data_IF_262095381314
#
_entry.id   IF_262095381314
#
_cell.length_a   1.000
_cell.length_b   1.000
_cell.length_c   1.000
_cell.angle_alpha   90.00
_cell.angle_beta   90.00
_cell.angle_gamma   90.00
#
_symmetry.space_group_name_H-M   'P 1'
#
loop_
_entity.id
_entity.type
_entity.pdbx_description
1 polymer ?
#
# COMPACT_ATOMS: atom_id res chain seq x y z
N UNK A 1 11.48 -14.49 26.91
CA UNK A 1 11.19 -13.39 27.57
C UNK A 1 10.40 -12.83 26.35
N UNK A 2 8.53 -12.83 26.00
CA UNK A 2 8.33 -12.04 24.96
C UNK A 2 8.69 -10.64 25.32
N UNK A 3 9.28 -10.06 24.24
CA UNK A 3 8.85 -8.47 24.21
C UNK A 3 8.11 -7.93 23.60
N UNK A 4 6.46 -7.73 24.48
CA UNK A 4 5.51 -7.14 23.88
C UNK A 4 6.43 -5.82 24.14
N UNK A 5 5.95 -4.99 22.49
CA UNK A 5 6.76 -3.32 22.53
C UNK A 5 6.02 -2.82 24.17
N UNK A 6 7.03 -2.00 24.64
CA UNK A 6 6.49 -1.21 25.81
C UNK A 6 5.27 -0.31 25.31
N UNK A 7 4.38 0.23 26.24
CA UNK A 7 3.03 0.31 26.29
C UNK A 7 3.46 1.61 25.44
N UNK A 8 3.90 2.29 25.64
CA UNK A 8 4.73 3.72 25.21
C UNK A 8 4.76 3.49 23.05
N UNK A 9 5.16 2.80 22.62
CA UNK A 9 5.38 2.39 22.18
C UNK A 9 3.99 1.80 20.90
N UNK A 10 2.98 1.06 21.33
CA UNK A 10 1.84 0.53 21.07
C UNK A 10 1.18 1.91 21.09
N UNK A 11 0.89 2.97 21.56
CA UNK A 11 0.29 4.51 22.18
C UNK A 11 1.11 5.12 20.46
N UNK A 12 2.33 5.31 20.62
CA UNK A 12 2.90 6.07 19.33
C UNK A 12 2.42 5.26 17.87
N UNK A 13 2.73 4.27 18.16
CA UNK A 13 2.04 3.67 16.64
C UNK A 13 0.28 3.56 16.14
N UNK A 14 -0.63 4.00 17.57
CA UNK A 14 -1.98 4.76 16.81
C UNK A 14 -2.15 5.79 16.63
N UNK A 15 -0.98 6.36 17.04
CA UNK A 15 -0.69 8.22 16.80
C UNK A 15 -0.67 8.18 15.37
N UNK A 16 0.12 7.29 14.97
CA UNK A 16 0.66 7.52 13.79
C UNK A 16 -0.25 7.38 12.08
N UNK A 17 0.12 8.16 11.23
CA UNK A 17 -1.28 8.01 10.26
C UNK A 17 -0.55 6.54 9.31
N UNK A 18 -0.17 5.47 9.95
CA UNK A 18 0.43 4.64 9.00
C UNK A 18 -0.25 3.48 9.83
N UNK A 19 -0.83 2.30 9.13
CA UNK A 19 -1.12 0.81 9.64
C UNK A 19 -0.13 0.32 10.14
N UNK A 20 -0.43 -0.55 11.02
CA UNK A 20 1.01 -1.80 11.34
C UNK A 20 0.30 -2.26 12.60
N UNK A 21 1.28 -3.51 11.71
CA UNK A 21 0.50 -4.93 12.49
C UNK A 21 2.15 -5.70 12.74
N UNK A 22 2.11 -6.28 13.53
CA UNK A 22 3.93 -6.89 13.70
C UNK A 22 3.26 -8.20 14.36
N UNK A 23 4.02 -9.26 14.66
CA UNK A 23 4.40 -10.53 14.67
C UNK A 23 5.26 -11.11 15.58
N UNK A 24 5.27 -11.92 16.45
CA UNK A 24 6.64 -12.47 16.93
C UNK A 24 7.60 -13.60 15.74
N UNK A 25 8.59 -14.10 16.34
CA UNK A 25 9.04 -15.11 15.37
C UNK A 25 8.35 -16.58 15.11
N UNK A 26 7.01 -17.08 15.69
CA UNK A 26 6.15 -17.61 15.56
C UNK A 26 5.15 -17.25 14.78
N UNK A 27 4.86 -16.28 13.83
CA UNK A 27 4.23 -15.34 13.34
C UNK A 27 2.59 -15.21 13.42
N UNK A 28 2.86 -15.09 15.32
CA UNK A 28 1.49 -14.70 15.78
C UNK A 28 1.22 -13.15 16.34
N UNK A 29 0.13 -12.94 16.07
CA UNK A 29 -0.11 -11.18 15.83
C UNK A 29 0.07 -11.08 17.13
N UNK A 30 1.19 -10.07 17.16
CA UNK A 30 1.43 -9.14 18.87
C UNK A 30 0.83 -7.99 19.07
N UNK A 31 1.24 -7.04 18.08
CA UNK A 31 -0.18 -5.52 17.97
C UNK A 31 -0.68 -5.26 16.02
N UNK A 32 -2.08 -5.44 16.55
CA UNK A 32 -2.42 -4.41 15.31
C UNK A 32 -3.73 -3.22 15.68
N UNK A 33 -2.56 -2.32 14.70
CA UNK A 33 -3.33 -1.22 15.31
C UNK A 33 -4.59 -0.79 14.16
N UNK A 34 -5.44 0.45 14.51
CA UNK A 34 -6.77 0.53 14.36
C UNK A 34 -6.59 1.43 12.35
N UNK A 35 -5.53 1.68 12.31
CA UNK A 35 -4.85 2.08 10.99
C UNK A 35 -4.87 0.99 10.18
N UNK A 36 -4.16 -0.01 10.57
CA UNK A 36 -4.22 -1.62 9.31
C UNK A 36 -5.17 -2.00 9.66
N UNK A 37 -6.26 -2.08 10.19
CA UNK A 37 -7.27 -2.99 10.43
C UNK A 37 -8.63 -1.76 9.08
N UNK A 38 -8.39 -0.65 9.02
CA UNK A 38 -8.74 0.15 8.28
C UNK A 38 -7.73 -0.34 6.58
N UNK A 39 -6.88 -0.69 6.46
CA UNK A 39 -6.30 -0.66 5.33
C UNK A 39 -6.74 -2.15 4.91
N UNK A 40 -7.36 -3.01 5.54
CA UNK A 40 -7.98 -4.15 5.30
C UNK A 40 -9.58 -4.45 5.18
N UNK A 41 -9.97 -3.01 5.16
CA UNK A 41 -11.41 -2.95 5.16
C UNK A 41 -12.01 -3.46 6.22
N UNK A 42 -11.11 -3.59 7.82
CA UNK A 42 -12.06 -4.27 9.06
C UNK A 42 -12.38 -3.00 10.16
N UNK A 43 -13.05 -3.59 10.77
CA UNK A 43 -13.24 -2.71 12.24
C UNK A 43 -12.27 -3.17 13.01
N UNK A 44 -12.04 -1.87 14.04
CA UNK A 44 -10.77 -1.87 14.70
C UNK A 44 -11.12 -3.28 15.77
N UNK A 45 -9.74 -3.85 16.06
CA UNK A 45 -9.80 -5.39 16.78
C UNK A 45 -10.47 -6.38 16.54
N UNK A 46 -10.42 -6.10 15.07
CA UNK A 46 -11.14 -7.54 13.99
C UNK A 46 -10.35 -8.90 14.25
N UNK A 47 -8.76 -8.58 14.66
CA UNK A 47 -7.92 -9.81 14.80
C UNK A 47 -7.25 -9.51 16.32
N UNK A 48 -7.05 -10.50 17.59
CA UNK A 48 -6.44 -10.01 18.87
C UNK A 48 -5.03 -10.81 18.61
N UNK A 49 -4.48 -9.91 19.65
CA UNK A 49 -2.88 -10.68 20.10
C UNK A 49 -3.01 -12.37 20.09
N UNK A 50 -2.39 -13.25 19.57
CA UNK A 50 -2.08 -14.54 19.21
C UNK A 50 -2.72 -15.21 18.54
N UNK A 51 -3.04 -13.65 17.43
CA UNK A 51 -4.14 -14.58 16.11
C UNK A 51 -2.77 -15.17 15.06
N UNK A 52 -2.71 -16.28 14.57
CA UNK A 52 -1.80 -16.48 13.37
C UNK A 52 -1.80 -15.80 12.31
N UNK A 53 -0.50 -15.45 11.87
CA UNK A 53 -0.79 -14.61 10.68
C UNK A 53 -1.41 -15.75 9.51
N UNK A 54 -1.58 -17.01 9.21
CA UNK A 54 -1.99 -17.72 7.97
C UNK A 54 -3.91 -17.93 8.40
N UNK A 55 -3.97 -17.56 9.64
CA UNK A 55 -5.69 -17.39 9.73
C UNK A 55 -5.91 -15.79 9.45
N UNK A 56 -5.29 -14.80 9.64
CA UNK A 56 -5.49 -13.77 8.98
C UNK A 56 -5.12 -13.51 7.23
N UNK A 57 -4.22 -14.32 6.94
CA UNK A 57 -3.98 -14.49 5.61
C UNK A 57 -5.47 -14.84 5.02
N UNK A 58 -5.75 -16.47 5.41
CA UNK A 58 -6.94 -16.62 4.69
C UNK A 58 -7.90 -16.36 5.65
N UNK A 59 -8.55 -15.51 6.15
CA UNK A 59 -9.75 -14.68 6.68
C UNK A 59 -9.65 -13.75 5.04
N UNK A 60 -8.28 -13.01 4.68
CA UNK A 60 -8.75 -12.10 3.82
C UNK A 60 -8.77 -12.40 2.54
N UNK A 61 -8.04 -13.90 2.22
CA UNK A 61 -8.26 -14.43 0.99
C UNK A 61 -9.68 -14.68 0.88
N UNK A 62 -10.39 -15.35 1.62
CA UNK A 62 -11.83 -15.60 1.46
C UNK A 62 -12.71 -14.09 1.41
N UNK A 63 -12.20 -13.16 2.05
CA UNK A 63 -12.75 -11.78 1.53
C UNK A 63 -12.37 -10.94 0.41
N UNK A 64 -11.63 -12.05 -0.74
CA UNK A 64 -11.38 -11.02 -1.96
C UNK A 64 -10.20 -9.84 -1.77
N UNK A 65 -9.47 -9.91 -0.74
CA UNK A 65 -8.42 -8.70 -0.74
C UNK A 65 -7.28 -9.16 -1.52
N UNK A 66 -7.18 -10.35 -1.87
CA UNK A 66 -6.02 -10.57 -2.88
C UNK A 66 -6.67 -10.52 -4.39
N UNK A 67 -7.50 -10.44 -4.71
CA UNK A 67 -8.38 -10.04 -6.00
C UNK A 67 -9.04 -11.37 -6.19
N UNK A 68 -9.48 -11.20 -7.53
CA UNK A 68 -9.65 -13.11 -8.36
C UNK A 68 -9.08 -14.21 -7.85
N UNK A 69 -9.43 -14.83 -8.30
CA UNK A 69 -9.17 -16.05 -7.79
C UNK A 69 -9.27 -17.55 -6.59
N UNK A 70 -8.90 -18.71 -6.52
CA UNK A 70 -8.92 -19.49 -5.53
C UNK A 70 -8.84 -19.29 -4.33
N UNK A 71 -9.41 -18.65 -3.02
CA UNK A 71 -8.58 -17.67 -2.06
C UNK A 71 -7.62 -18.44 -1.03
N UNK A 72 -7.58 -20.06 -1.04
CA UNK A 72 -7.19 -20.63 -0.69
C UNK A 72 -5.55 -20.92 -1.67
N UNK A 73 -5.49 -20.90 -2.37
CA UNK A 73 -3.86 -20.83 -3.42
C UNK A 73 -3.54 -19.23 -3.88
N UNK A 74 -4.33 -18.53 -3.44
CA UNK A 74 -4.21 -17.36 -3.01
C UNK A 74 -3.46 -16.96 -1.65
N UNK A 75 -3.69 -17.45 -0.42
CA UNK A 75 -3.26 -17.48 0.87
C UNK A 75 -2.30 -18.37 0.73
N UNK A 76 -2.00 -19.31 0.24
CA UNK A 76 -0.79 -19.87 0.30
C UNK A 76 0.59 -19.49 -0.69
N UNK A 77 0.15 -18.73 -1.60
CA UNK A 77 1.31 -17.70 -2.42
C UNK A 77 1.79 -16.16 -1.02
N UNK A 78 0.42 -16.21 -0.77
CA UNK A 78 1.04 -15.03 0.80
C UNK A 78 1.83 -15.63 1.46
N UNK A 79 1.13 -16.74 1.90
CA UNK A 79 1.95 -16.81 3.31
C UNK A 79 3.56 -17.83 3.00
N UNK A 80 3.43 -18.44 1.72
CA UNK A 80 5.27 -18.73 0.91
C UNK A 80 6.04 -17.56 0.49
N UNK A 81 5.49 -15.92 0.64
CA UNK A 81 6.60 -15.15 0.38
C UNK A 81 7.75 -14.92 1.74
N UNK A 82 9.02 -14.54 1.34
CA UNK A 82 10.54 -14.32 1.98
C UNK A 82 10.01 -13.16 2.89
N UNK A 83 10.28 -13.55 3.81
CA UNK A 83 9.86 -12.20 4.85
C UNK A 83 11.02 -12.52 5.60
N UNK A 84 12.38 -12.99 5.44
CA UNK A 84 13.73 -12.86 5.68
C UNK A 84 14.12 -11.63 4.94
N UNK A 85 14.00 -10.93 4.03
CA UNK A 85 14.36 -9.58 3.71
C UNK A 85 12.95 -8.58 4.09
N UNK A 86 13.77 -7.17 3.91
CA UNK A 86 12.55 -6.49 3.08
C UNK A 86 11.74 -6.32 2.24
N UNK A 87 10.45 -6.01 2.34
CA UNK A 87 9.81 -6.18 0.92
C UNK A 87 8.46 -5.10 0.84
N UNK A 88 8.37 -4.65 -0.60
CA UNK A 88 7.43 -3.64 -0.82
C UNK A 88 6.35 -4.11 -1.94
N UNK A 89 5.18 -3.80 -1.32
CA UNK A 89 4.07 -4.06 -2.75
C UNK A 89 3.16 -3.43 -2.47
N UNK A 90 2.51 -2.70 -3.37
CA UNK A 90 1.60 -2.38 -3.51
C UNK A 90 -0.14 -3.37 -3.62
N UNK A 91 -1.23 -2.72 -2.83
CA UNK A 91 -2.37 -3.04 -2.32
C UNK A 91 -3.62 -2.34 -2.89
N UNK A 92 -4.43 -2.32 -3.58
CA UNK A 92 -5.69 -1.90 -3.43
C UNK A 92 -7.23 -2.32 -3.06
N UNK A 93 -6.94 -1.54 -1.78
CA UNK A 93 -8.09 -2.25 -0.76
C UNK A 93 -9.69 -2.47 -1.63
N UNK A 94 -11.09 -3.04 -1.23
CA UNK A 94 -11.94 -3.30 -1.49
C UNK A 94 -12.88 -2.16 -2.40
N UNK A 95 -12.74 -1.07 -1.19
CA UNK A 95 -13.29 0.18 -1.06
C UNK A 95 -12.53 1.02 -2.52
N UNK A 96 -11.46 0.64 -3.02
CA UNK A 96 -10.58 1.16 -3.92
C UNK A 96 -9.65 1.99 -3.10
N UNK A 97 -9.39 2.53 -2.17
CA UNK A 97 -8.04 2.96 -1.23
C UNK A 97 -6.76 1.98 -1.89
N UNK A 98 -5.70 2.79 -2.24
CA UNK A 98 -4.70 2.38 -2.27
C UNK A 98 -3.57 2.75 -1.09
N UNK A 99 -3.24 0.77 -0.63
CA UNK A 99 -2.00 1.22 -0.13
C UNK A 99 -0.54 0.75 -0.48
N UNK A 100 0.51 1.79 -0.14
CA UNK A 100 1.96 1.18 -0.23
C UNK A 100 2.00 0.33 1.30
N UNK A 101 2.39 -0.83 1.14
CA UNK A 101 3.08 -1.86 1.86
C UNK A 101 4.67 -2.35 1.87
N UNK A 102 5.16 -1.93 3.41
CA UNK A 102 5.94 -2.11 3.62
C UNK A 102 6.54 -3.64 5.08
N UNK A 103 7.14 -4.31 4.42
CA UNK A 103 7.31 -5.91 4.95
C UNK A 103 8.93 -5.58 5.31
N UNK A 104 9.21 -5.77 7.02
CA UNK A 104 10.18 -6.17 7.23
C UNK A 104 10.55 -7.25 8.15
N UNK A 105 11.53 -8.13 8.40
CA UNK A 105 12.01 -8.70 9.10
C UNK A 105 12.06 -7.78 10.93
N UNK A 106 11.88 -8.20 11.95
CA UNK A 106 12.72 -8.08 13.36
C UNK A 106 13.47 -8.35 13.82
N UNK A 107 14.40 -7.67 14.92
CA UNK A 107 15.42 -8.51 14.98
C UNK A 107 15.38 -9.78 15.95
N UNK A 108 14.21 -9.75 16.73
CA UNK A 108 13.74 -10.82 17.39
C UNK A 108 13.61 -12.10 16.33
N UNK A 109 13.31 -12.09 15.67
CA UNK A 109 12.97 -12.70 14.58
C UNK A 109 11.46 -12.84 13.99
N UNK A 110 10.79 -11.66 14.91
CA UNK A 110 9.60 -10.96 14.26
C UNK A 110 9.65 -10.94 12.48
N UNK A 111 7.84 -10.14 12.59
CA UNK A 111 7.76 -9.47 11.43
C UNK A 111 6.65 -8.44 11.46
N UNK A 112 7.08 -7.41 10.75
CA UNK A 112 6.23 -6.01 10.61
C UNK A 112 5.68 -5.88 9.45
N UNK A 113 4.57 -5.49 9.47
CA UNK A 113 3.88 -4.51 8.45
C UNK A 113 3.20 -3.28 8.37
N UNK A 114 3.67 -2.54 7.52
CA UNK A 114 3.58 -0.98 7.52
C UNK A 114 2.30 -1.00 6.74
N UNK A 115 1.30 -0.66 6.64
CA UNK A 115 0.66 0.08 5.44
C UNK A 115 0.53 1.55 5.30
N UNK A 116 0.76 2.27 3.98
CA UNK A 116 0.64 3.17 3.86
C UNK A 116 -0.33 3.92 3.20
N UNK A 117 -1.24 4.65 3.40
CA UNK A 117 -2.42 5.18 2.20
C UNK A 117 -1.70 6.24 1.42
N UNK A 118 -1.84 5.95 -0.02
CA UNK A 118 -1.20 6.37 -0.89
C UNK A 118 -2.21 6.62 -1.96
N UNK A 119 -3.27 6.60 -1.43
CA UNK A 119 -4.63 7.35 -2.27
C UNK A 119 -4.57 8.30 -2.88
N UNK A 120 -4.91 9.25 -2.15
CA UNK A 120 -4.58 10.99 -3.03
C UNK A 120 -3.38 11.18 -3.78
N UNK A 121 -2.32 10.34 -3.30
CA UNK A 121 -1.24 10.69 -4.27
C UNK A 121 -1.47 10.11 -5.26
N UNK A 122 -1.53 8.63 -5.54
CA UNK A 122 -1.72 8.18 -6.64
C UNK A 122 -3.46 8.67 -7.77
N UNK A 123 -4.21 9.36 -7.07
CA UNK A 123 -5.58 9.90 -7.52
C UNK A 123 -4.46 11.07 -7.96
N UNK A 124 -4.13 12.30 -7.38
CA UNK A 124 -3.81 13.37 -7.88
C UNK A 124 -2.64 13.23 -9.21
N UNK A 125 -2.07 12.04 -9.16
CA UNK A 125 -0.63 11.80 -10.21
C UNK A 125 -1.85 11.41 -11.50
N UNK A 126 -2.74 10.87 -11.21
CA UNK A 126 -3.44 10.27 -12.54
C UNK A 126 -4.02 10.90 -13.11
N UNK A 127 -4.87 12.25 -12.38
CA UNK A 127 -5.47 13.19 -12.97
C UNK A 127 -4.54 14.23 -13.70
N UNK A 128 -2.90 14.71 -13.24
CA UNK A 128 -2.56 15.18 -13.76
C UNK A 128 -2.22 14.98 -14.98
N UNK A 129 -1.89 13.47 -15.40
CA UNK A 129 -1.53 12.71 -15.92
C UNK A 129 -2.86 12.87 -17.59
N UNK A 130 -4.19 12.55 -16.65
CA UNK A 130 -4.97 12.84 -18.23
C UNK A 130 -5.37 14.38 -18.41
N UNK A 131 -4.97 14.81 -17.67
CA UNK A 131 -4.94 16.66 -18.12
C UNK A 131 -3.65 16.82 -19.15
N UNK A 132 -2.28 16.28 -18.96
CA UNK A 132 -1.62 16.45 -19.59
C UNK A 132 -1.65 15.66 -21.19
N UNK A 133 -2.15 14.34 -21.05
CA UNK A 133 -2.80 13.55 -22.30
C UNK A 133 -3.81 14.50 -23.05
N UNK A 134 -4.76 14.92 -22.16
CA UNK A 134 -6.06 15.56 -22.91
C UNK A 134 -5.43 17.16 -23.34
N UNK A 135 -4.42 17.64 -23.11
CA UNK A 135 -3.80 18.75 -23.86
C UNK A 135 -2.83 18.39 -24.78
N UNK A 136 -2.15 17.33 -24.89
CA UNK A 136 -1.68 16.76 -25.75
C UNK A 136 -2.42 16.36 -27.07
N UNK A 137 -3.23 16.08 -26.93
CA UNK A 137 -4.30 15.35 -27.81
C UNK A 137 -5.13 16.50 -28.50
N UNK A 138 -5.53 17.25 -27.56
CA UNK A 138 -5.91 18.85 -28.28
C UNK A 138 -5.34 19.70 -29.10
N UNK A 139 -3.41 19.80 -28.73
CA UNK A 139 -3.15 20.47 -29.33
C UNK A 139 -2.49 19.95 -30.72
N UNK A 140 -2.22 18.25 -30.85
CA UNK A 140 -2.67 17.50 -31.91
C UNK A 140 -3.47 17.51 -33.22
N UNK A 141 -4.56 17.74 -32.71
CA UNK A 141 -5.68 17.62 -32.94
C UNK A 141 -6.23 19.12 -34.20
N UNK A 142 -5.70 20.16 -33.64
CA UNK A 142 -5.30 21.25 -34.08
C UNK A 142 -4.27 21.43 -35.44
N UNK A 143 -4.81 21.87 -36.53
CA UNK A 143 -4.04 22.34 -38.12
C UNK A 143 -3.23 23.65 -37.61
N UNK A 144 -2.92 23.82 -36.70
CA UNK A 144 -1.79 25.10 -36.22
C UNK A 144 -0.37 24.52 -35.72
N UNK A 145 0.11 25.25 -36.50
CA UNK A 145 1.47 25.25 -36.48
C UNK A 145 1.84 26.10 -34.79
N UNK A 146 2.45 25.17 -34.12
CA UNK A 146 2.71 25.91 -32.76
C UNK A 146 4.11 25.77 -32.39
N UNK A 147 4.87 27.02 -32.44
CA UNK A 147 6.33 27.44 -32.35
C UNK A 147 6.36 27.79 -30.73
N UNK A 148 7.33 27.20 -30.00
CA UNK A 148 7.51 27.54 -28.68
C UNK A 148 8.97 27.72 -28.74
N UNK A 149 9.01 29.63 -28.22
CA UNK A 149 10.45 30.62 -28.14
C UNK A 149 10.63 30.37 -26.46
N UNK A 150 12.11 30.37 -26.20
CA UNK A 150 13.15 30.92 -25.50
C UNK A 150 12.90 32.67 -24.73
N UNK A 151 12.92 32.21 -23.71
CA UNK A 151 13.25 34.05 -23.22
C UNK A 151 14.12 34.76 -23.87
N UNK A 152 15.08 34.21 -25.01
CA UNK A 152 15.70 34.76 -25.52
C UNK A 152 15.42 34.91 -27.55
N UNK A 153 13.85 34.46 -28.05
CA UNK A 153 13.13 34.77 -28.76
C UNK A 153 13.75 33.50 -29.78
N UNK A 154 14.22 32.51 -29.32
CA UNK A 154 14.43 31.11 -29.69
C UNK A 154 13.79 30.18 -30.37
N UNK A 155 13.35 29.70 -31.50
CA UNK A 155 12.03 28.67 -31.35
C UNK A 155 12.83 27.39 -30.65
N UNK A 156 12.06 26.57 -29.89
CA UNK A 156 12.38 25.37 -29.42
C UNK A 156 11.51 24.38 -29.83
N UNK A 157 10.46 24.23 -30.53
CA UNK A 157 9.79 23.18 -31.30
C UNK A 157 8.45 23.97 -32.04
N UNK A 158 8.39 23.23 -33.09
CA UNK A 158 7.68 23.47 -34.18
C UNK A 158 7.18 22.42 -34.75
N UNK A 159 5.41 22.24 -35.02
CA UNK A 159 4.99 20.65 -35.63
C UNK A 159 4.68 21.32 -37.02
N UNK A 160 4.42 20.96 -38.08
CA UNK A 160 4.20 21.02 -39.59
C UNK A 160 3.05 21.26 -39.92
#
# INVERSE_FOLDING_TARGET
>A
MSGGAPADSAALLEALPIGVAIFDAKLLLTLMTAGYCASLGLPPRSFTAGTPLRDIVRANAHRGLYGPGDPDVLAADVLAMDRSRPGRLRRRAVNGRVFDLHTAPLPDGGHVVCALDTTTLVEARAEAERRATGLVTALASLRIGLGTFSAGEKLLYSNP
#
